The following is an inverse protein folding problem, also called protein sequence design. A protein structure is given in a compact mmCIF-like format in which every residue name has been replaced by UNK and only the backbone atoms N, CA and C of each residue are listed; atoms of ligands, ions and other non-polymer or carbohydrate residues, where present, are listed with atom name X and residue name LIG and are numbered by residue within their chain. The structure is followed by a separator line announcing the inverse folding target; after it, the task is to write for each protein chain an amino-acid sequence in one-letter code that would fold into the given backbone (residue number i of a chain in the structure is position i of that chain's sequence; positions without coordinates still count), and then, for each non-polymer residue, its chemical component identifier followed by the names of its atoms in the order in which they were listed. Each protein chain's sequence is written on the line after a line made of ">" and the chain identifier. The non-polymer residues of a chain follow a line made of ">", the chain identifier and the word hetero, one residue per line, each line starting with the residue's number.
data_IF_565810622529
#
_entry.id   IF_565810622529
#
_cell.length_a   1.000
_cell.length_b   1.000
_cell.length_c   1.000
_cell.angle_alpha   90.00
_cell.angle_beta   90.00
_cell.angle_gamma   90.00
#
_symmetry.space_group_name_H-M   'P 1'
#
loop_
_entity.id
_entity.type
_entity.pdbx_description
1 polymer ?
#
# COMPACT_ATOMS: atom_id res chain seq x y z
N UNK A 1 32.70 47.24 -8.55
CA UNK A 1 31.40 47.06 -8.37
C UNK A 1 31.01 46.00 -9.47
N UNK A 2 30.93 44.76 -9.51
CA UNK A 2 30.40 44.05 -10.55
C UNK A 2 30.01 42.54 -10.22
N UNK A 3 28.67 42.22 -9.87
CA UNK A 3 27.56 41.45 -9.42
C UNK A 3 28.37 39.81 -9.67
N UNK A 4 28.16 39.37 -8.49
CA UNK A 4 27.82 38.06 -8.71
C UNK A 4 26.42 37.37 -8.18
N UNK A 5 25.57 36.57 -8.60
CA UNK A 5 24.28 35.72 -8.79
C UNK A 5 24.87 34.55 -7.85
N UNK A 6 24.28 34.37 -6.73
CA UNK A 6 23.79 32.57 -6.39
C UNK A 6 22.66 32.54 -7.08
N UNK A 7 22.81 31.20 -7.93
CA UNK A 7 21.77 30.90 -9.06
C UNK A 7 21.74 29.43 -8.06
N UNK A 8 20.02 29.33 -8.03
CA UNK A 8 19.61 27.87 -7.52
C UNK A 8 20.64 26.74 -7.65
N UNK A 9 20.59 26.13 -6.50
CA UNK A 9 20.82 24.30 -7.05
C UNK A 9 20.38 23.76 -5.15
N UNK A 10 19.10 24.14 -4.61
CA UNK A 10 18.79 22.88 -3.79
C UNK A 10 18.08 22.08 -4.97
N UNK A 11 18.59 21.11 -5.74
CA UNK A 11 18.75 20.09 -6.20
C UNK A 11 17.83 19.47 -4.89
N UNK A 12 16.16 19.00 -4.62
CA UNK A 12 16.06 17.58 -4.21
C UNK A 12 17.16 16.86 -3.97
N UNK A 13 17.12 16.65 -2.21
CA UNK A 13 18.14 15.96 -2.00
C UNK A 13 17.19 14.68 -2.11
N UNK A 14 17.61 13.67 -3.12
CA UNK A 14 16.74 12.30 -2.37
C UNK A 14 17.12 12.38 -0.76
N UNK A 15 15.18 12.25 -0.27
CA UNK A 15 15.04 12.04 1.36
C UNK A 15 15.98 10.64 1.39
N UNK A 16 17.44 10.40 1.57
CA UNK A 16 17.98 9.36 2.25
C UNK A 16 17.35 9.19 3.42
N UNK A 17 16.49 8.34 3.52
CA UNK A 17 15.88 8.02 4.52
C UNK A 17 17.05 6.73 5.36
N UNK A 18 17.53 7.26 6.09
CA UNK A 18 18.77 7.37 7.08
C UNK A 18 18.82 5.60 7.30
N UNK A 19 19.34 4.83 7.06
CA UNK A 19 19.17 3.67 6.62
C UNK A 19 19.23 2.64 8.02
N UNK A 20 19.33 3.20 9.77
CA UNK A 20 19.16 3.19 10.30
C UNK A 20 17.94 3.46 11.05
N UNK A 21 16.64 4.30 10.64
CA UNK A 21 15.35 4.48 10.78
C UNK A 21 14.64 3.80 11.27
N UNK A 22 13.86 3.68 12.19
CA UNK A 22 12.89 2.95 11.85
C UNK A 22 11.72 3.66 12.33
N UNK A 23 9.99 3.04 11.31
CA UNK A 23 8.78 3.78 11.65
C UNK A 23 8.17 3.82 12.91
N UNK A 24 7.45 4.84 13.32
CA UNK A 24 6.79 4.75 14.53
C UNK A 24 6.29 3.55 14.89
N UNK A 25 6.64 2.54 16.29
CA UNK A 25 6.16 1.66 16.77
C UNK A 25 7.03 0.32 15.88
N UNK A 26 8.08 0.47 15.58
CA UNK A 26 9.41 -0.35 15.40
C UNK A 26 10.59 -0.01 16.26
N UNK A 27 11.19 -1.09 16.84
CA UNK A 27 12.34 -0.84 17.58
C UNK A 27 13.53 -0.69 16.42
N UNK A 28 14.68 -0.81 16.77
CA UNK A 28 15.92 -0.76 16.24
C UNK A 28 16.92 -1.72 16.86
N UNK A 29 16.70 -2.94 16.03
CA UNK A 29 17.80 -3.89 16.17
C UNK A 29 19.12 -4.65 14.90
N UNK A 30 19.99 -3.92 15.36
CA UNK A 30 21.28 -3.94 14.05
C UNK A 30 20.69 -2.97 13.17
N UNK A 31 20.41 -3.38 11.85
CA UNK A 31 19.95 -2.68 10.61
C UNK A 31 18.50 -3.10 10.28
N UNK A 32 17.65 -3.94 11.53
CA UNK A 32 16.54 -4.21 11.21
C UNK A 32 15.83 -3.64 11.83
N UNK A 33 14.63 -3.30 11.87
CA UNK A 33 13.33 -2.97 12.43
C UNK A 33 12.43 -4.08 13.25
N UNK A 34 12.84 -3.74 14.05
CA UNK A 34 11.64 -5.28 15.11
C UNK A 34 10.26 -4.85 15.55
N UNK A 35 9.92 -5.87 16.18
CA UNK A 35 8.77 -5.70 16.85
C UNK A 35 8.48 -6.96 18.13
N UNK A 36 8.07 -6.93 18.91
CA UNK A 36 7.93 -7.90 19.86
C UNK A 36 6.35 -8.42 19.68
N UNK A 37 6.23 -9.54 20.10
CA UNK A 37 4.79 -9.84 19.28
C UNK A 37 4.50 -10.92 20.77
N UNK A 38 4.00 -10.43 21.84
CA UNK A 38 3.72 -10.90 23.00
C UNK A 38 2.83 -12.24 22.94
N UNK A 39 1.93 -12.05 21.97
CA UNK A 39 0.95 -13.41 21.95
C UNK A 39 2.12 -14.48 21.62
N UNK A 40 1.33 -15.50 22.31
CA UNK A 40 2.47 -16.86 22.37
C UNK A 40 1.42 -17.66 20.88
N UNK A 41 1.99 -17.93 19.62
CA UNK A 41 1.83 -19.23 18.83
C UNK A 41 2.37 -19.84 17.82
N UNK A 42 2.28 -21.04 17.69
CA UNK A 42 3.20 -21.88 16.85
C UNK A 42 4.07 -21.30 15.78
N UNK A 43 5.07 -21.53 14.96
CA UNK A 43 5.20 -21.03 13.85
C UNK A 43 4.71 -20.54 12.83
N UNK A 44 3.53 -21.51 11.78
CA UNK A 44 2.79 -20.76 11.44
C UNK A 44 1.73 -19.54 11.63
N UNK A 45 1.65 -19.84 12.69
CA UNK A 45 0.77 -18.59 12.88
C UNK A 45 1.34 -17.64 13.44
N UNK A 46 2.58 -17.64 14.10
CA UNK A 46 3.34 -16.22 14.27
C UNK A 46 4.31 -16.02 12.63
N UNK A 47 4.37 -16.44 11.66
CA UNK A 47 4.58 -16.15 10.54
C UNK A 47 3.37 -15.45 9.54
N UNK A 48 2.22 -15.73 9.73
CA UNK A 48 1.53 -15.79 9.20
C UNK A 48 1.01 -13.90 9.93
N UNK A 49 1.21 -13.97 11.69
CA UNK A 49 0.84 -12.72 11.97
C UNK A 49 1.95 -11.49 11.49
N UNK A 50 3.04 -11.99 11.75
CA UNK A 50 4.57 -11.22 10.84
C UNK A 50 3.89 -10.29 9.44
N UNK A 51 3.69 -11.31 8.50
CA UNK A 51 3.25 -11.03 7.28
C UNK A 51 2.29 -9.83 7.55
N UNK A 52 0.92 -9.99 8.21
CA UNK A 52 0.01 -8.98 8.42
C UNK A 52 0.40 -7.30 9.24
N UNK A 53 1.22 -7.59 9.30
CA UNK A 53 2.25 -6.57 9.98
C UNK A 53 3.62 -6.04 8.86
N UNK A 54 3.50 -6.42 7.61
CA UNK A 54 4.40 -6.46 6.31
C UNK A 54 5.75 -6.70 6.66
N UNK A 55 5.93 -7.78 7.37
CA UNK A 55 7.14 -7.78 8.16
C UNK A 55 7.34 -9.74 8.46
N UNK A 56 8.70 -10.18 8.82
CA UNK A 56 8.86 -11.50 8.88
C UNK A 56 9.11 -12.03 10.06
N UNK A 57 9.16 -13.12 10.62
CA UNK A 57 10.21 -13.84 11.80
C UNK A 57 11.67 -13.49 11.50
N UNK A 58 12.43 -12.55 12.81
CA UNK A 58 13.25 -12.04 12.55
C UNK A 58 14.60 -12.86 12.74
N UNK A 59 14.97 -12.69 11.21
CA UNK A 59 16.15 -13.40 10.94
C UNK A 59 17.57 -13.18 12.26
N UNK A 60 17.97 -14.09 12.24
CA UNK A 60 19.04 -13.72 13.39
C UNK A 60 20.35 -14.23 13.11
N UNK A 61 20.42 -14.60 11.98
CA UNK A 61 21.35 -15.29 11.19
C UNK A 61 21.70 -14.62 9.99
N UNK A 62 22.58 -14.58 9.19
CA UNK A 62 23.47 -14.04 8.14
C UNK A 62 22.84 -15.07 6.66
N UNK A 63 23.25 -14.41 5.42
CA UNK A 63 23.37 -15.40 4.59
C UNK A 63 24.24 -16.59 4.51
N UNK A 64 25.41 -16.02 4.95
CA UNK A 64 26.34 -17.26 5.35
C UNK A 64 26.14 -17.92 6.37
N UNK A 65 25.08 -17.69 7.17
CA UNK A 65 24.52 -18.62 8.22
C UNK A 65 25.36 -18.04 9.82
N UNK A 66 25.86 -17.25 9.50
CA UNK A 66 26.20 -16.90 10.86
C UNK A 66 25.47 -15.93 11.89
N UNK A 67 25.77 -16.26 12.85
CA UNK A 67 24.56 -15.43 13.66
C UNK A 67 25.10 -14.29 13.99
N UNK A 68 23.95 -13.01 13.94
CA UNK A 68 24.24 -11.49 13.80
C UNK A 68 24.21 -11.00 15.08
N UNK A 69 25.80 -11.08 15.59
CA UNK A 69 26.08 -10.68 16.76
C UNK A 69 25.75 -9.02 17.29
N UNK A 70 25.30 -7.78 16.13
CA UNK A 70 24.72 -6.67 16.33
C UNK A 70 23.33 -6.94 17.71
N UNK A 71 23.03 -7.74 15.89
CA UNK A 71 21.17 -8.03 16.48
C UNK A 71 20.91 -9.11 17.68
N UNK A 72 21.25 -9.81 17.80
CA UNK A 72 21.67 -10.50 18.79
C UNK A 72 22.33 -9.34 20.55
N UNK A 73 22.95 -8.98 20.34
CA UNK A 73 23.40 -8.17 21.59
C UNK A 73 21.95 -7.29 21.62
N UNK A 74 21.50 -6.30 20.46
CA UNK A 74 20.77 -5.31 20.50
C UNK A 74 19.22 -5.93 21.04
N UNK A 75 18.92 -7.24 20.61
CA UNK A 75 17.71 -7.78 21.10
C UNK A 75 17.84 -8.24 22.97
N UNK A 76 19.37 -8.71 23.21
CA UNK A 76 19.91 -8.77 24.73
C UNK A 76 18.76 -8.04 25.38
N UNK A 77 19.07 -6.48 25.13
CA UNK A 77 19.09 -5.85 25.84
C UNK A 77 17.43 -5.28 25.49
N UNK A 78 16.84 -5.04 24.41
CA UNK A 78 15.29 -4.95 24.53
C UNK A 78 14.38 -6.01 25.18
N UNK A 79 14.78 -7.36 25.05
CA UNK A 79 14.08 -8.34 25.91
C UNK A 79 14.47 -8.44 27.20
N UNK A 80 15.76 -7.40 27.87
CA UNK A 80 15.83 -7.47 29.33
C UNK A 80 14.80 -6.28 29.50
N UNK A 81 14.50 -5.31 29.05
CA UNK A 81 14.06 -4.03 29.04
C UNK A 81 12.23 -4.66 29.18
N UNK A 82 11.88 -5.22 28.44
CA UNK A 82 10.85 -6.28 28.50
C UNK A 82 10.26 -6.76 29.59
N UNK A 83 11.42 -7.66 29.53
CA UNK A 83 11.51 -8.43 30.89
C UNK A 83 11.18 -7.34 32.44
N UNK A 84 11.69 -6.20 32.42
CA UNK A 84 11.56 -5.56 33.94
C UNK A 84 10.31 -4.70 33.89
N UNK A 85 9.84 -4.75 32.74
CA UNK A 85 8.07 -4.37 33.04
C UNK A 85 7.32 -5.23 33.18
N UNK A 86 7.68 -6.35 33.54
CA UNK A 86 7.15 -7.66 34.05
C UNK A 86 6.48 -8.84 33.41
N UNK A 87 7.14 -9.08 31.72
CA UNK A 87 7.29 -9.91 31.18
C UNK A 87 7.89 -11.15 31.26
N UNK A 88 7.97 -12.31 32.02
CA UNK A 88 8.78 -12.83 32.31
C UNK A 88 8.28 -14.05 31.21
N UNK A 89 8.58 -13.83 30.14
CA UNK A 89 8.66 -15.38 28.79
C UNK A 89 10.53 -15.89 29.20
N UNK A 90 10.50 -16.93 29.02
CA UNK A 90 11.08 -18.03 28.99
C UNK A 90 12.02 -18.04 27.64
N UNK A 91 11.15 -17.91 26.44
CA UNK A 91 12.57 -18.18 24.96
C UNK A 91 10.96 -17.43 24.41
N UNK A 92 11.46 -16.72 23.11
CA UNK A 92 10.94 -16.08 22.29
C UNK A 92 11.52 -16.88 20.56
N UNK A 93 10.12 -17.03 20.14
CA UNK A 93 10.36 -17.51 18.60
C UNK A 93 10.94 -16.07 17.49
N UNK A 94 12.03 -16.66 17.12
CA UNK A 94 12.74 -15.46 16.43
C UNK A 94 12.82 -16.16 14.41
N UNK A 95 13.24 -17.04 14.13
CA UNK A 95 13.98 -17.41 12.88
C UNK A 95 13.38 -18.96 12.53
N UNK A 96 13.50 -19.39 11.29
CA UNK A 96 13.03 -20.71 11.14
C UNK A 96 13.55 -21.07 9.63
N UNK A 97 14.30 -22.06 9.53
CA UNK A 97 14.92 -22.42 8.56
C UNK A 97 16.05 -23.82 8.66
N UNK A 98 16.94 -24.11 7.51
CA UNK A 98 17.72 -25.32 7.78
C UNK A 98 18.70 -24.82 8.35
N UNK A 99 19.51 -25.16 9.87
CA UNK A 99 20.46 -24.84 10.17
C UNK A 99 21.06 -26.19 11.22
N UNK A 100 22.36 -26.13 11.19
CA UNK A 100 23.52 -27.12 11.58
C UNK A 100 24.24 -26.25 12.63
N UNK A 101 23.48 -27.05 13.85
CA UNK A 101 24.65 -26.23 15.02
C UNK A 101 25.64 -26.86 15.53
N UNK A 102 26.64 -25.96 15.25
CA UNK A 102 28.38 -26.66 15.69
C UNK A 102 28.11 -25.80 16.78
N UNK A 103 29.02 -26.98 17.82
CA UNK A 103 29.04 -26.85 19.09
C UNK A 103 30.66 -26.87 19.51
N UNK A 104 31.46 -25.87 19.85
CA UNK A 104 32.94 -25.90 20.32
C UNK A 104 32.65 -26.52 21.28
N UNK A 105 34.28 -27.15 21.13
CA UNK A 105 34.93 -28.13 22.23
C UNK A 105 34.36 -27.50 23.96
N UNK A 106 33.89 -26.70 24.27
CA UNK A 106 33.46 -26.51 25.68
C UNK A 106 32.44 -26.67 25.49
N UNK A 107 31.09 -27.04 24.60
CA UNK A 107 29.74 -27.21 24.29
C UNK A 107 28.91 -25.54 24.90
N UNK A 108 29.70 -24.62 24.46
CA UNK A 108 28.99 -23.14 25.17
C UNK A 108 28.80 -22.44 23.95
N UNK A 109 29.21 -22.20 22.46
CA UNK A 109 28.45 -21.52 21.17
C UNK A 109 28.12 -22.50 20.29
N UNK A 110 27.29 -22.29 19.94
CA UNK A 110 26.40 -23.03 19.10
C UNK A 110 26.61 -21.84 17.60
N UNK A 111 27.51 -22.01 16.99
CA UNK A 111 27.39 -21.83 15.55
C UNK A 111 26.47 -22.58 14.69
N UNK A 112 25.45 -21.58 14.22
CA UNK A 112 24.54 -21.93 13.05
C UNK A 112 25.04 -22.13 11.92
N UNK A 113 24.59 -23.31 10.76
CA UNK A 113 25.20 -23.35 9.59
C UNK A 113 24.42 -23.39 8.48
N UNK A 114 23.75 -22.32 7.44
CA UNK A 114 22.95 -22.62 6.96
C UNK A 114 23.25 -24.01 5.63
N UNK A 115 21.91 -24.95 5.87
CA UNK A 115 22.24 -26.28 4.55
C UNK A 115 21.52 -26.10 3.68
N UNK A 116 22.05 -26.58 2.47
CA UNK A 116 21.40 -26.77 1.50
C UNK A 116 20.06 -27.07 1.77
N UNK A 117 19.34 -26.84 1.16
CA UNK A 117 17.55 -27.55 0.40
C UNK A 117 17.89 -28.51 0.03
N UNK A 118 18.13 -29.81 0.54
CA UNK A 118 18.20 -31.22 0.68
C UNK A 118 16.73 -31.90 1.44
N UNK A 119 15.88 -32.24 0.80
CA UNK A 119 14.48 -32.66 1.33
C UNK A 119 14.09 -31.89 2.53
N UNK A 120 12.44 -31.63 2.16
CA UNK A 120 11.56 -30.31 3.20
C UNK A 120 11.30 -31.17 4.49
N UNK A 121 11.91 -31.73 4.86
CA UNK A 121 11.32 -32.38 6.19
C UNK A 121 11.91 -32.09 7.54
N UNK A 122 13.44 -31.62 7.40
CA UNK A 122 13.99 -30.66 8.70
C UNK A 122 14.21 -29.06 8.89
N UNK A 123 13.09 -28.54 8.75
CA UNK A 123 13.56 -27.08 9.49
C UNK A 123 13.43 -27.00 10.84
N UNK A 124 14.33 -26.34 11.08
CA UNK A 124 14.84 -26.48 12.58
C UNK A 124 14.12 -24.86 12.87
N UNK A 125 13.72 -24.66 14.21
CA UNK A 125 12.97 -23.49 14.97
C UNK A 125 13.66 -22.72 15.75
N UNK A 126 14.74 -21.70 15.39
CA UNK A 126 15.31 -20.72 16.35
C UNK A 126 14.32 -19.91 17.60
N UNK A 127 15.18 -19.83 18.85
CA UNK A 127 14.46 -19.47 19.33
C UNK A 127 15.81 -18.41 20.57
N UNK A 128 15.53 -17.26 20.85
CA UNK A 128 15.87 -16.40 22.02
C UNK A 128 15.84 -17.14 23.56
N UNK A 129 16.53 -17.63 24.25
CA UNK A 129 16.19 -18.46 25.43
C UNK A 129 16.67 -17.28 26.66
N UNK A 130 16.24 -17.46 27.90
CA UNK A 130 16.79 -16.41 28.78
C UNK A 130 17.51 -16.99 29.53
N UNK A 131 18.71 -16.63 29.80
CA UNK A 131 20.34 -17.67 30.59
C UNK A 131 20.36 -16.66 31.90
N UNK A 132 20.53 -17.81 33.09
CA UNK A 132 20.81 -16.84 34.66
C UNK A 132 22.39 -16.71 34.67
N UNK A 133 22.98 -15.23 34.07
CA UNK A 133 24.19 -14.90 33.79
C UNK A 133 24.27 -13.55 33.06
N UNK A 134 25.43 -13.30 32.66
CA UNK A 134 25.75 -12.13 32.28
C UNK A 134 25.23 -12.09 30.47
N UNK A 135 25.59 -12.69 30.01
CA UNK A 135 24.51 -12.81 28.79
C UNK A 135 22.99 -12.88 29.29
N UNK A 136 22.07 -12.26 28.66
CA UNK A 136 21.03 -12.63 29.68
C UNK A 136 20.05 -13.33 28.19
N UNK A 137 20.82 -13.50 27.30
CA UNK A 137 19.77 -14.26 25.90
C UNK A 137 20.70 -15.18 25.26
N UNK A 138 20.69 -16.55 24.85
CA UNK A 138 21.17 -17.20 23.82
C UNK A 138 20.16 -17.95 23.05
N UNK A 139 20.84 -18.33 21.76
CA UNK A 139 20.46 -19.01 20.79
C UNK A 139 19.76 -20.46 21.34
N UNK A 140 18.55 -20.90 20.76
CA UNK A 140 18.16 -22.18 21.61
C UNK A 140 17.55 -23.19 19.97
N UNK A 141 17.33 -23.73 20.19
CA UNK A 141 16.34 -24.93 19.10
C UNK A 141 14.88 -25.20 19.88
N UNK A 142 13.70 -25.25 19.03
CA UNK A 142 12.80 -24.90 19.71
C UNK A 142 11.91 -26.10 18.96
N UNK A 143 11.09 -26.63 19.38
CA UNK A 143 10.37 -28.13 18.93
C UNK A 143 9.30 -26.99 18.24
N UNK A 144 8.83 -28.22 16.96
CA UNK A 144 7.51 -27.73 15.96
C UNK A 144 6.25 -27.75 16.43
N UNK A 145 5.94 -28.41 17.73
CA UNK A 145 4.98 -27.67 18.67
C UNK A 145 5.00 -26.89 19.75
N UNK A 146 6.42 -26.02 20.12
CA UNK A 146 5.91 -24.90 21.08
C UNK A 146 5.41 -24.06 20.24
N UNK A 147 4.74 -23.39 21.46
CA UNK A 147 4.41 -21.88 21.43
C UNK A 147 5.02 -21.00 22.61
N UNK A 148 5.65 -19.82 21.61
CA UNK A 148 6.55 -18.92 22.11
C UNK A 148 5.82 -17.82 21.62
N UNK A 149 5.79 -16.39 22.13
CA UNK A 149 5.99 -15.51 22.08
C UNK A 149 7.20 -14.88 21.05
N UNK A 150 6.95 -14.09 19.92
CA UNK A 150 7.80 -14.11 18.70
C UNK A 150 8.12 -12.36 18.50
N UNK A 151 9.61 -12.49 17.54
CA UNK A 151 9.83 -11.17 17.15
C UNK A 151 9.74 -10.99 15.43
N UNK A 152 8.81 -9.92 15.11
CA UNK A 152 9.02 -9.67 13.60
C UNK A 152 9.81 -8.82 13.23
N UNK A 153 10.64 -8.46 11.86
CA UNK A 153 11.48 -7.86 11.62
C UNK A 153 10.49 -7.12 10.20
N UNK A 154 10.83 -5.92 10.08
CA UNK A 154 9.89 -5.42 8.98
C UNK A 154 10.57 -5.25 7.56
N UNK A 155 10.01 -5.53 6.67
CA UNK A 155 10.65 -5.52 5.29
C UNK A 155 11.28 -4.63 4.63
N UNK A 156 12.25 -4.36 4.31
CA UNK A 156 12.94 -3.17 3.64
C UNK A 156 12.23 -2.43 2.72
N UNK A 157 11.34 -2.92 1.91
CA UNK A 157 10.54 -2.26 1.07
C UNK A 157 9.18 -1.61 2.12
N UNK A 158 8.41 -2.36 2.96
CA UNK A 158 7.85 -1.96 3.86
C UNK A 158 7.99 -0.58 4.42
N UNK A 159 9.22 -1.40 5.29
CA UNK A 159 10.07 0.20 5.48
C UNK A 159 10.44 1.57 4.87
N UNK A 160 10.49 1.31 4.04
CA UNK A 160 10.48 2.79 3.34
C UNK A 160 8.88 3.08 2.98
N UNK A 161 8.13 2.39 2.51
CA UNK A 161 6.98 2.79 2.62
C UNK A 161 6.05 3.53 3.98
N UNK A 162 6.52 2.88 5.05
CA UNK A 162 6.07 3.32 6.84
C UNK A 162 7.11 4.66 6.77
N UNK A 163 8.06 4.63 6.51
CA UNK A 163 9.06 5.74 7.05
C UNK A 163 8.50 6.74 5.95
N UNK A 164 8.06 6.84 4.85
CA UNK A 164 7.85 7.36 3.65
C UNK A 164 6.81 8.16 3.74
N UNK A 165 5.74 7.50 4.47
CA UNK A 165 4.32 7.84 5.02
C UNK A 165 3.97 8.68 6.23
N UNK A 166 4.88 8.09 7.30
CA UNK A 166 5.55 8.82 8.21
C UNK A 166 6.22 10.81 8.48
N UNK A 167 6.85 10.77 6.85
CA UNK A 167 7.80 11.90 7.26
C UNK A 167 6.85 12.76 6.08
N UNK A 168 5.30 12.06 5.47
CA UNK A 168 4.92 12.47 4.61
C UNK A 168 3.87 13.94 5.26
N UNK A 169 3.11 13.41 6.80
CA UNK A 169 2.01 13.86 7.29
C UNK A 169 2.07 14.10 8.83
N UNK A 170 2.40 15.08 9.32
CA UNK A 170 2.57 15.21 10.93
C UNK A 170 0.49 14.83 11.08
N UNK A 171 0.94 14.85 12.47
CA UNK A 171 -0.40 14.29 13.19
C UNK A 171 -1.39 15.93 13.14
N UNK A 172 -2.66 15.86 12.37
CA UNK A 172 -3.61 16.86 12.20
C UNK A 172 -3.39 17.35 10.10
N UNK A 173 -2.96 16.62 9.66
CA UNK A 173 -2.31 16.82 8.36
C UNK A 173 -3.64 16.38 7.72
N UNK A 174 -4.10 16.43 6.38
CA UNK A 174 -5.14 16.42 5.98
C UNK A 174 -5.51 15.16 5.60
N UNK A 175 -6.68 14.47 5.65
CA UNK A 175 -6.91 12.91 5.00
C UNK A 175 -8.32 13.37 4.87
N UNK A 176 -8.35 12.86 3.12
CA UNK A 176 -9.70 12.80 2.44
C UNK A 176 -10.95 11.51 3.39
N UNK A 177 -11.95 12.17 3.42
CA UNK A 177 -12.87 11.69 4.41
C UNK A 177 -14.14 11.38 2.35
N UNK A 178 -14.06 12.19 1.64
CA UNK A 178 -14.60 11.96 0.48
C UNK A 178 -13.91 12.01 -0.68
N UNK A 179 -13.46 11.21 -1.85
CA UNK A 179 -12.77 11.71 -3.22
C UNK A 179 -13.41 11.28 -4.04
N UNK A 180 -12.88 11.50 -5.35
CA UNK A 180 -13.38 11.40 -6.62
C UNK A 180 -13.43 10.15 -6.75
N UNK A 181 -14.55 9.29 -7.42
CA UNK A 181 -13.94 8.08 -7.96
C UNK A 181 -12.78 8.02 -9.18
N UNK A 182 -12.40 6.25 -9.29
CA UNK A 182 -11.04 6.07 -10.29
C UNK A 182 -11.96 5.38 -11.31
N UNK A 183 -13.62 5.23 -11.56
CA UNK A 183 -14.06 4.28 -12.36
C UNK A 183 -14.43 5.01 -13.70
N UNK A 184 -14.44 5.86 -13.30
CA UNK A 184 -14.35 7.14 -14.50
C UNK A 184 -15.42 7.68 -13.95
N UNK A 185 -16.22 8.99 -15.03
CA UNK A 185 -17.49 9.78 -14.69
C UNK A 185 -18.29 9.08 -16.37
N UNK A 186 -19.26 9.27 -16.36
CA UNK A 186 -20.02 9.00 -17.29
C UNK A 186 -21.40 10.20 -17.65
N UNK A 187 -21.45 10.66 -19.22
CA UNK A 187 -22.44 11.77 -18.89
C UNK A 187 -22.98 11.64 -20.54
N UNK A 188 -24.19 11.99 -20.54
CA UNK A 188 -25.28 12.07 -21.85
C UNK A 188 -24.96 13.12 -22.60
N UNK A 189 -24.48 13.20 -23.64
CA UNK A 189 -24.26 14.37 -24.30
C UNK A 189 -25.37 14.33 -25.90
N UNK A 190 -26.71 13.25 -25.56
CA UNK A 190 -27.89 13.69 -26.53
C UNK A 190 -28.43 14.68 -25.75
N UNK A 191 -29.01 15.62 -26.93
CA UNK A 191 -29.55 17.03 -26.94
C UNK A 191 -31.07 16.80 -25.93
N UNK A 192 -30.82 16.90 -24.85
CA UNK A 192 -32.03 16.79 -23.77
C UNK A 192 -31.40 17.05 -21.93
N UNK A 193 -30.73 16.38 -21.76
CA UNK A 193 -30.19 15.95 -20.55
C UNK A 193 -29.98 18.15 -19.54
N UNK A 194 -31.07 17.89 -18.47
CA UNK A 194 -30.78 19.06 -17.94
C UNK A 194 -29.58 19.47 -16.83
N UNK A 195 -29.04 18.40 -17.11
CA UNK A 195 -27.98 18.46 -16.24
C UNK A 195 -26.41 18.94 -16.75
N UNK A 196 -26.59 20.93 -16.48
CA UNK A 196 -25.32 21.93 -16.93
C UNK A 196 -24.37 21.23 -16.35
N UNK A 197 -24.42 20.26 -14.78
CA UNK A 197 -23.01 19.99 -14.40
C UNK A 197 -22.59 19.09 -13.82
N UNK A 198 -21.64 18.34 -13.77
CA UNK A 198 -21.02 16.76 -13.08
C UNK A 198 -20.26 17.59 -12.21
N UNK A 199 -20.90 16.53 -10.62
CA UNK A 199 -20.04 16.69 -9.49
C UNK A 199 -18.84 16.01 -9.22
N UNK A 200 -18.09 16.24 -8.83
CA UNK A 200 -16.55 15.35 -8.36
C UNK A 200 -17.17 15.47 -6.53
N UNK A 201 -17.03 14.53 -6.06
CA UNK A 201 -16.97 15.41 -4.66
C UNK A 201 -15.30 14.96 -4.19
N UNK A 202 -15.39 15.75 -3.39
CA UNK A 202 -13.80 15.86 -2.48
C UNK A 202 -13.86 16.47 -1.02
N UNK A 203 -13.74 16.37 -0.21
CA UNK A 203 -14.01 16.19 1.55
C UNK A 203 -12.73 15.72 1.79
N UNK A 204 -11.70 16.76 2.65
CA UNK A 204 -11.04 16.39 3.84
C UNK A 204 -10.80 16.85 5.12
N UNK A 205 -10.88 15.61 6.49
CA UNK A 205 -10.45 16.52 7.71
C UNK A 205 -8.92 16.95 7.82
N UNK A 206 -8.62 17.76 9.22
CA UNK A 206 -7.27 17.50 9.21
C UNK A 206 -8.03 18.80 10.68
N UNK A 207 -6.86 18.97 11.28
CA UNK A 207 -6.52 19.97 12.56
C UNK A 207 -4.87 20.89 12.04
N UNK A 208 -5.06 21.80 11.75
CA UNK A 208 -6.17 23.10 10.72
C UNK A 208 -6.92 22.49 10.26
N UNK A 209 -8.26 22.98 10.09
CA UNK A 209 -9.04 22.75 8.35
C UNK A 209 -8.21 22.75 7.35
N UNK A 210 -8.47 21.71 6.21
CA UNK A 210 -7.70 21.70 5.08
C UNK A 210 -8.39 22.82 3.94
N UNK A 211 -7.81 23.25 3.14
CA UNK A 211 -8.23 23.87 1.94
C UNK A 211 -8.26 22.62 0.91
N UNK A 212 -9.06 22.62 -0.11
CA UNK A 212 -8.94 22.11 -1.41
C UNK A 212 -9.27 22.73 -2.21
N UNK A 213 -7.87 22.11 -3.55
CA UNK A 213 -7.79 22.91 -4.79
C UNK A 213 -7.93 21.86 -5.58
N UNK A 214 -8.74 22.16 -6.53
CA UNK A 214 -9.16 21.29 -7.90
C UNK A 214 -7.83 21.29 -9.30
N UNK A 215 -7.64 20.60 -9.56
CA UNK A 215 -6.35 20.36 -11.04
C UNK A 215 -7.01 19.52 -11.95
N UNK A 216 -6.58 19.84 -12.99
CA UNK A 216 -7.26 18.93 -14.41
C UNK A 216 -6.24 18.81 -15.23
N UNK A 217 -6.61 17.54 -16.11
CA UNK A 217 -5.41 16.70 -16.86
C UNK A 217 -3.67 16.64 -16.43
N UNK A 218 -3.93 16.38 -15.14
CA UNK A 218 -2.36 16.09 -14.62
C UNK A 218 -2.03 16.85 -13.75
N UNK A 219 -2.14 18.36 -14.06
CA UNK A 219 -1.25 19.34 -12.91
C UNK A 219 -2.02 20.88 -13.32
N UNK A 220 -2.95 21.36 -14.20
CA UNK A 220 -3.55 22.93 -14.68
C UNK A 220 -4.12 22.58 -13.19
N UNK A 221 -3.77 23.73 -12.79
CA UNK A 221 -4.92 24.57 -11.04
C UNK A 221 -6.37 24.87 -11.71
N UNK A 222 -7.36 24.47 -11.40
CA UNK A 222 -8.54 25.80 -11.83
C UNK A 222 -8.42 26.64 -10.90
N UNK A 223 -8.44 28.02 -11.55
CA UNK A 223 -8.18 29.57 -11.18
C UNK A 223 -9.96 29.60 -11.04
N UNK A 224 -10.77 29.61 -10.28
CA UNK A 224 -12.09 29.51 -9.78
C UNK A 224 -11.83 31.12 -9.75
N UNK A 225 -11.16 32.04 -9.39
CA UNK A 225 -11.33 33.49 -9.50
C UNK A 225 -11.10 34.50 -10.60
N UNK A 226 -10.89 33.37 -12.29
CA UNK A 226 -10.95 33.97 -12.64
C UNK A 226 -12.42 34.13 -13.46
N UNK A 227 -12.40 35.45 -14.13
CA UNK A 227 -13.64 35.63 -14.98
C UNK A 227 -14.07 35.24 -16.03
N UNK A 228 -13.20 34.11 -16.22
CA UNK A 228 -13.41 33.70 -17.55
C UNK A 228 -13.73 31.87 -16.59
N UNK A 229 -13.70 31.84 -16.10
CA UNK A 229 -14.05 30.07 -14.91
C UNK A 229 -15.48 29.80 -15.28
N UNK A 230 -15.44 28.40 -15.87
CA UNK A 230 -16.84 28.64 -16.00
C UNK A 230 -16.66 27.17 -14.46
N UNK A 231 -16.06 26.89 -13.89
CA UNK A 231 -16.14 25.87 -12.73
C UNK A 231 -16.31 26.20 -11.29
N UNK A 232 -17.35 25.62 -10.76
CA UNK A 232 -17.33 25.92 -9.62
C UNK A 232 -17.03 25.06 -8.25
N UNK A 233 -16.60 25.12 -7.19
CA UNK A 233 -16.30 24.49 -5.93
C UNK A 233 -17.70 25.01 -4.86
N UNK A 234 -18.28 24.22 -4.38
CA UNK A 234 -18.81 24.09 -3.52
C UNK A 234 -19.07 22.83 -2.68
N UNK A 235 -18.65 22.99 -1.27
CA UNK A 235 -18.30 22.33 -0.09
C UNK A 235 -17.47 21.41 -0.19
N UNK A 236 -16.61 21.79 -1.24
CA UNK A 236 -14.81 21.19 -1.63
C UNK A 236 -15.24 19.84 -3.14
N UNK A 237 -16.68 19.61 -3.29
CA UNK A 237 -17.13 19.07 -4.49
C UNK A 237 -16.57 20.27 -5.96
N UNK A 238 -16.21 19.55 -7.00
CA UNK A 238 -16.06 20.64 -7.96
C UNK A 238 -17.45 20.16 -8.94
N UNK A 239 -18.02 21.30 -9.67
CA UNK A 239 -18.71 21.39 -10.52
C UNK A 239 -18.55 21.72 -11.55
N UNK A 240 -18.71 20.59 -12.93
CA UNK A 240 -17.47 20.71 -13.87
C UNK A 240 -19.00 20.69 -14.86
N UNK A 241 -19.06 21.60 -15.79
CA UNK A 241 -19.70 22.27 -16.93
C UNK A 241 -20.09 20.86 -17.78
N UNK A 242 -20.99 20.59 -18.37
CA UNK A 242 -21.20 19.58 -18.91
C UNK A 242 -20.52 19.74 -20.61
N UNK A 243 -20.68 21.04 -20.80
CA UNK A 243 -20.23 22.07 -22.52
C UNK A 243 -18.89 22.30 -23.04
N UNK A 244 -18.46 22.06 -21.52
CA UNK A 244 -17.06 22.24 -21.86
C UNK A 244 -15.98 20.88 -21.64
N UNK A 245 -16.52 19.52 -21.76
CA UNK A 245 -16.19 18.80 -21.87
C UNK A 245 -15.79 18.29 -23.29
N UNK A 246 -14.65 17.71 -23.49
CA UNK A 246 -14.36 17.64 -25.11
C UNK A 246 -14.51 16.46 -25.09
N UNK A 247 -14.63 15.58 -26.79
CA UNK A 247 -14.66 14.13 -26.96
C UNK A 247 -13.25 13.56 -26.64
N UNK A 248 -12.55 13.83 -25.97
CA UNK A 248 -11.12 13.00 -25.40
C UNK A 248 -11.48 13.32 -23.51
N UNK A 249 -11.00 11.99 -22.89
CA UNK A 249 -10.79 11.75 -21.72
C UNK A 249 -9.95 13.09 -20.97
N UNK A 250 -10.68 13.81 -19.66
CA UNK A 250 -10.21 15.16 -19.26
C UNK A 250 -10.04 14.62 -18.01
N UNK A 251 -9.19 14.42 -16.95
CA UNK A 251 -9.00 14.21 -16.00
C UNK A 251 -8.72 15.12 -14.69
N UNK A 252 -9.49 15.18 -13.30
CA UNK A 252 -9.37 15.51 -12.43
C UNK A 252 -8.79 14.66 -11.45
N UNK A 253 -7.93 16.01 -10.46
CA UNK A 253 -7.64 15.40 -9.46
C UNK A 253 -7.93 16.58 -7.98
N UNK A 254 -8.13 16.42 -6.67
CA UNK A 254 -7.92 17.48 -5.74
C UNK A 254 -6.94 17.53 -4.69
N UNK A 255 -6.06 18.67 -4.54
CA UNK A 255 -4.98 18.31 -3.42
C UNK A 255 -6.07 19.20 -2.42
N UNK A 256 -5.53 18.53 -0.63
CA UNK A 256 -6.47 19.32 0.07
C UNK A 256 -5.08 19.64 0.64
N UNK A 257 -4.93 20.79 1.63
CA UNK A 257 -3.72 21.50 2.28
C UNK A 257 -4.13 22.16 3.59
N UNK A 258 -3.46 21.83 4.45
CA UNK A 258 -3.26 22.90 6.21
C UNK A 258 -1.64 23.19 6.03
N UNK A 259 -1.59 23.78 7.04
CA UNK A 259 -0.29 24.13 7.39
C UNK A 259 0.96 22.89 7.70
N UNK A 260 0.10 21.90 8.37
CA UNK A 260 0.44 20.57 8.50
C UNK A 260 1.24 19.86 7.18
N UNK A 261 0.36 19.65 6.31
CA UNK A 261 0.56 19.16 4.78
C UNK A 261 -0.30 19.41 3.47
N UNK A 262 0.11 18.42 2.85
CA UNK A 262 -1.15 17.79 1.69
C UNK A 262 -1.29 16.78 1.34
N UNK A 263 -1.92 16.13 0.97
CA UNK A 263 -2.49 15.12 0.46
C UNK A 263 -3.11 15.32 -0.62
N UNK A 264 -3.06 14.70 -1.88
CA UNK A 264 -3.68 14.36 -2.95
C UNK A 264 -4.90 13.19 -3.49
N UNK A 265 -5.72 13.39 -3.95
CA UNK A 265 -7.19 12.67 -4.14
C UNK A 265 -6.64 11.60 -5.64
N UNK A 266 -7.83 10.22 -5.29
CA UNK A 266 -7.32 9.68 -6.65
C UNK A 266 -8.20 10.70 -8.19
N UNK A 267 -7.49 10.10 -9.40
CA UNK A 267 -7.38 10.87 -10.47
C UNK A 267 -9.38 10.52 -11.00
N UNK A 268 -9.43 11.45 -11.07
CA UNK A 268 -10.93 11.04 -11.74
C UNK A 268 -10.99 10.77 -13.02
N UNK A 269 -11.89 10.77 -14.25
CA UNK A 269 -11.59 10.30 -15.47
C UNK A 269 -13.17 10.78 -16.23
N UNK A 270 -13.63 11.94 -16.44
CA UNK A 270 -14.48 11.90 -16.98
C UNK A 270 -14.46 11.86 -18.64
N UNK A 271 -15.72 10.83 -19.16
CA UNK A 271 -15.65 10.14 -20.28
C UNK A 271 -17.12 10.80 -20.85
N UNK A 272 -17.60 11.21 -22.39
CA UNK A 272 -18.53 11.04 -22.87
C UNK A 272 -18.92 9.76 -22.70
N UNK A 273 -20.32 9.65 -22.12
CA UNK A 273 -21.49 8.34 -23.04
C UNK A 273 -21.60 8.79 -24.55
N UNK A 274 -22.03 8.09 -25.13
CA UNK A 274 -22.74 7.95 -26.47
C UNK A 274 -23.43 7.11 -26.81
N UNK A 275 -23.83 6.89 -27.73
CA UNK A 275 -24.74 5.56 -28.51
C UNK A 275 -25.35 6.45 -29.85
N UNK A 276 -24.27 5.57 -30.82
CA UNK A 276 -24.34 5.96 -32.84
C UNK A 276 -25.75 5.62 -32.85
N UNK A 277 -26.16 6.33 -34.21
CA UNK A 277 -27.71 5.58 -34.70
C UNK A 277 -27.47 4.07 -35.22
N UNK A 278 -28.47 3.63 -35.06
CA UNK A 278 -29.02 2.12 -35.60
C UNK A 278 -28.88 2.22 -36.46
N UNK A 279 -27.64 1.61 -37.63
CA UNK A 279 -27.14 1.08 -38.86
C UNK A 279 -28.76 1.17 -39.86
N UNK A 280 -29.07 2.11 -40.67
CA UNK A 280 -30.35 2.34 -41.33
C UNK A 280 -30.39 1.18 -42.92
N UNK A 281 -29.28 0.36 -42.66
CA UNK A 281 -29.76 -0.62 -43.73
C UNK A 281 -30.37 -2.16 -43.30
N UNK A 282 -30.93 -3.05 -44.12
CA UNK A 282 -31.49 -4.21 -43.69
C UNK A 282 -30.95 -4.95 -43.10
N UNK A 283 -30.27 -5.44 -41.85
CA UNK A 283 -29.86 -6.78 -41.64
C UNK A 283 -30.05 -7.70 -42.41
N UNK A 284 -29.23 -8.67 -42.42
CA UNK A 284 -29.98 -10.24 -43.26
C UNK A 284 -30.91 -11.07 -42.22
N UNK A 285 -32.07 -11.64 -43.13
CA UNK A 285 -32.53 -12.63 -42.06
C UNK A 285 -32.73 -13.88 -42.37
N UNK A 286 -32.14 -14.55 -41.38
CA UNK A 286 -31.80 -16.06 -41.47
C UNK A 286 -33.01 -16.83 -41.36
N UNK A 287 -32.93 -17.97 -42.01
CA UNK A 287 -34.32 -18.93 -41.81
C UNK A 287 -34.21 -19.63 -40.51
N UNK A 288 -34.79 -19.55 -39.45
CA UNK A 288 -34.74 -20.42 -38.29
C UNK A 288 -35.01 -22.12 -39.23
N UNK A 289 -33.62 -22.76 -38.52
CA UNK A 289 -34.16 -24.63 -39.08
C UNK A 289 -34.21 -24.97 -37.70
N UNK A 290 -35.19 -25.54 -37.28
CA UNK A 290 -35.27 -26.86 -35.91
C UNK A 290 -35.21 -28.36 -36.56
N UNK A 291 -34.21 -29.15 -36.38
CA UNK A 291 -34.12 -29.93 -37.11
C UNK A 291 -33.92 -30.45 -38.15
N UNK A 292 -34.65 -31.13 -39.33
CA UNK A 292 -34.77 -31.26 -40.54
C UNK A 292 -35.32 -30.62 -41.14
N UNK A 293 -36.25 -30.08 -40.55
CA UNK A 293 -37.44 -29.18 -41.07
C UNK A 293 -37.48 -27.33 -41.46
N UNK A 294 -37.41 -26.58 -41.80
CA UNK A 294 -37.66 -25.22 -41.89
C UNK A 294 -39.02 -25.22 -41.05
N UNK A 295 -38.71 -24.24 -39.77
CA UNK A 295 -39.74 -23.85 -38.77
C UNK A 295 -40.47 -22.86 -39.40
N UNK A 296 -40.57 -22.38 -40.91
CA UNK A 296 -41.17 -21.17 -41.10
C UNK A 296 -40.95 -19.67 -40.47
N UNK A 297 -39.79 -19.69 -39.34
CA UNK A 297 -39.54 -18.30 -39.09
C UNK A 297 -38.13 -18.11 -39.05
N UNK A 298 -37.79 -17.12 -38.96
CA UNK A 298 -36.69 -16.22 -39.61
C UNK A 298 -35.76 -15.66 -38.24
N UNK A 299 -34.61 -15.78 -38.25
CA UNK A 299 -33.80 -14.47 -37.23
C UNK A 299 -33.44 -13.57 -37.91
N UNK A 300 -32.95 -12.47 -36.87
CA UNK A 300 -32.83 -11.59 -37.17
C UNK A 300 -31.58 -11.16 -35.79
N UNK A 301 -30.12 -11.09 -36.73
CA UNK A 301 -28.75 -10.51 -35.74
C UNK A 301 -29.26 -9.11 -35.20
N UNK A 302 -29.24 -8.33 -33.66
CA UNK A 302 -29.83 -7.49 -33.52
C UNK A 302 -27.94 -7.09 -32.98
N UNK A 303 -27.55 -6.04 -33.92
CA UNK A 303 -26.14 -5.67 -34.06
C UNK A 303 -26.69 -4.08 -33.18
N UNK A 304 -26.02 -3.70 -32.00
CA UNK A 304 -25.99 -2.59 -31.59
C UNK A 304 -25.23 -1.72 -31.92
N UNK A 305 -25.05 -0.26 -31.96
CA UNK A 305 -24.70 0.20 -32.58
C UNK A 305 -23.28 0.98 -31.47
N UNK A 306 -22.58 1.31 -32.03
CA UNK A 306 -21.10 1.50 -31.35
C UNK A 306 -21.71 2.80 -30.08
N UNK A 307 -21.45 2.26 -29.14
CA UNK A 307 -22.02 2.96 -28.07
C UNK A 307 -21.00 2.69 -26.62
N UNK A 308 -20.81 3.79 -25.44
CA UNK A 308 -19.74 4.11 -24.66
C UNK A 308 -20.51 4.33 -23.49
N UNK A 309 -20.54 3.66 -22.43
CA UNK A 309 -19.42 2.48 -22.11
C UNK A 309 -19.89 1.50 -22.36
N UNK A 310 -19.43 0.30 -22.98
CA UNK A 310 -19.58 -0.89 -23.53
C UNK A 310 -20.20 -2.00 -22.75
N UNK A 311 -20.30 -1.79 -21.22
CA UNK A 311 -20.59 -2.67 -20.46
C UNK A 311 -21.49 -2.06 -19.13
N UNK A 312 -22.75 -2.95 -18.58
CA UNK A 312 -22.94 -2.58 -17.63
C UNK A 312 -22.22 -2.37 -15.99
N UNK A 313 -22.01 -1.58 -15.60
CA UNK A 313 -21.93 -0.76 -14.09
C UNK A 313 -23.20 -0.47 -13.51
N UNK A 314 -23.90 -1.09 -13.32
CA UNK A 314 -24.83 -0.57 -12.57
C UNK A 314 -24.51 -1.04 -11.18
N UNK A 315 -24.12 -0.38 -9.99
CA UNK A 315 -24.57 -0.39 -8.52
C UNK A 315 -25.53 0.46 -8.21
#
# INVERSE_FOLDING_TARGET
>A
MTTTKRTNNDRLRPIILDENLCPQGWLSGGEQCIQLQFVSSGISQSSTECKRLGAELVNVVDEDGEPSLQLLDDLSLILEEASNTGVSMQSWLVSSGHFSPEWDSSNERIRFHKLPRENNHNMEILGLRRRRGQRLFELTLLSNTSINPFICALNPLTRRVLLYHQLLLPRGAPQFVEQPQPNGYFFDTSSGSNHSFLSLPCSAIGNPTPSIRWYKNGGEEIDLNSPNSTFIVSGGALLVPVSKIQPSPITFHCVATNELGSVRSLTATIRPAFIEPFQDYRLDAYPLILGTTMSGGARLECNAPRHFPSGFYLI
#
